data_IF_301456769543
#
_entry.id   IF_301456769543
#
_cell.length_a   1.000
_cell.length_b   1.000
_cell.length_c   1.000
_cell.angle_alpha   90.00
_cell.angle_beta   90.00
_cell.angle_gamma   90.00
#
_symmetry.space_group_name_H-M   'P 1'
#
loop_
_entity.id
_entity.type
_entity.pdbx_description
1 polymer ?
#
# COMPACT_ATOMS: atom_id res chain seq x y z
N UNK A 1 -9.06 14.86 2.11
CA UNK A 1 -8.04 14.39 1.26
C UNK A 1 -8.54 14.06 0.19
N UNK A 2 -7.76 14.80 -0.97
CA UNK A 2 -8.61 14.04 -2.98
C UNK A 2 -7.64 13.52 -3.27
N UNK A 3 -7.80 12.37 -4.06
CA UNK A 3 -6.98 11.94 -4.81
C UNK A 3 -5.56 12.05 -5.31
N UNK A 4 -5.33 13.42 -5.53
CA UNK A 4 -4.14 14.36 -6.22
C UNK A 4 -3.65 14.62 -4.81
N UNK A 5 -3.91 15.08 -3.64
CA UNK A 5 -3.97 15.19 -2.37
C UNK A 5 -2.86 13.85 -2.01
N UNK A 6 -3.95 12.97 -2.37
CA UNK A 6 -2.86 11.36 -1.84
C UNK A 6 -1.64 11.07 -2.98
N UNK A 7 -1.58 11.41 -3.77
CA UNK A 7 -0.72 10.75 -4.58
C UNK A 7 0.66 12.06 -4.02
N UNK A 8 0.28 13.10 -3.81
CA UNK A 8 1.46 14.22 -3.43
C UNK A 8 1.85 13.70 -2.05
N UNK A 9 0.94 13.35 -0.89
CA UNK A 9 1.57 12.56 0.33
C UNK A 9 1.92 11.72 0.25
N UNK A 10 1.36 10.53 -0.49
CA UNK A 10 2.64 9.22 -0.64
C UNK A 10 4.02 9.33 -1.28
N UNK A 11 4.66 10.16 -2.52
CA UNK A 11 5.12 10.87 -2.86
C UNK A 11 6.43 11.15 -1.82
N UNK A 12 5.52 12.24 -0.89
CA UNK A 12 6.55 12.63 -0.05
C UNK A 12 6.99 12.18 0.75
N UNK A 13 6.23 11.25 1.30
CA UNK A 13 5.99 9.84 2.72
C UNK A 13 7.88 9.32 2.08
N UNK A 14 7.85 8.94 0.45
CA UNK A 14 8.84 8.18 0.15
C UNK A 14 9.88 8.87 -0.20
N UNK A 15 9.89 10.09 0.29
CA UNK A 15 11.30 11.25 -0.51
C UNK A 15 11.74 11.51 -1.88
N UNK A 16 10.51 11.20 -2.64
CA UNK A 16 10.64 11.07 -4.22
C UNK A 16 11.00 12.10 -5.15
N UNK A 17 11.18 12.91 -5.78
CA UNK A 17 11.06 13.73 -6.72
C UNK A 17 9.88 13.68 -7.71
N UNK A 18 9.30 14.44 -8.18
CA UNK A 18 8.49 14.29 -9.16
C UNK A 18 9.04 13.32 -10.36
N UNK A 19 10.37 14.35 -10.99
CA UNK A 19 10.63 13.28 -12.16
C UNK A 19 11.00 11.70 -11.86
N UNK A 20 11.28 11.60 -10.61
CA UNK A 20 11.77 9.96 -9.83
C UNK A 20 10.55 9.26 -10.30
N UNK A 21 9.40 9.84 -9.88
CA UNK A 21 8.17 9.13 -9.78
C UNK A 21 7.64 8.87 -11.56
N UNK A 22 7.81 9.87 -12.08
CA UNK A 22 7.75 10.59 -14.09
C UNK A 22 8.02 9.33 -14.45
N UNK A 23 9.88 9.13 -14.38
CA UNK A 23 10.53 8.16 -15.26
C UNK A 23 10.28 6.94 -14.91
N UNK A 24 9.90 6.29 -13.48
CA UNK A 24 9.57 4.74 -12.78
C UNK A 24 8.15 4.62 -13.55
N UNK A 25 7.30 5.44 -14.12
CA UNK A 25 6.58 4.74 -14.61
C UNK A 25 6.36 5.44 -16.59
N UNK A 26 7.02 5.99 -17.15
CA UNK A 26 7.48 6.12 -17.88
C UNK A 26 6.79 7.65 -18.78
N UNK A 27 6.28 8.38 -18.10
CA UNK A 27 5.81 9.35 -18.63
C UNK A 27 6.65 10.72 -18.27
N UNK A 28 6.01 11.94 -18.96
CA UNK A 28 6.79 13.63 -18.44
C UNK A 28 6.61 13.70 -17.13
N UNK A 29 7.59 14.34 -16.25
CA UNK A 29 7.67 14.97 -14.98
C UNK A 29 6.41 16.25 -15.28
N UNK A 30 5.82 16.83 -16.16
CA UNK A 30 4.80 17.69 -16.25
C UNK A 30 3.74 17.02 -16.14
N UNK A 31 3.29 15.82 -16.96
CA UNK A 31 2.50 15.00 -16.81
C UNK A 31 1.72 14.59 -15.41
N UNK A 32 3.34 14.65 -14.66
CA UNK A 32 2.77 13.45 -13.45
C UNK A 32 2.63 14.52 -12.25
N UNK A 33 3.40 16.34 -13.10
CA UNK A 33 2.45 17.54 -12.50
C UNK A 33 1.33 17.84 -12.19
N UNK A 34 0.77 17.66 -13.17
CA UNK A 34 -0.58 17.74 -13.56
C UNK A 34 -1.54 17.21 -12.73
N UNK A 35 -1.11 15.30 -12.52
CA UNK A 35 -1.77 14.75 -11.76
C UNK A 35 -1.82 15.06 -10.45
N UNK A 36 -0.83 15.87 -9.68
CA UNK A 36 -0.76 16.26 -8.66
C UNK A 36 -1.74 17.75 -8.29
N UNK A 37 -2.16 18.46 -9.47
CA UNK A 37 -3.05 19.57 -9.47
C UNK A 37 -4.37 18.84 -10.04
N UNK A 38 -4.70 17.86 -9.56
CA UNK A 38 -6.29 17.34 -9.53
C UNK A 38 -6.53 16.83 -11.11
N UNK A 39 -5.79 16.88 -12.16
CA UNK A 39 -5.67 15.85 -13.39
C UNK A 39 -5.98 14.34 -13.07
N UNK A 40 -6.54 13.52 -13.74
CA UNK A 40 -6.14 12.25 -13.42
C UNK A 40 -5.52 11.59 -14.17
N UNK A 41 -4.57 10.39 -13.79
CA UNK A 41 -4.20 8.99 -14.82
C UNK A 41 -5.17 8.76 -16.18
N UNK A 42 -5.15 8.39 -17.51
CA UNK A 42 -6.22 8.49 -18.46
C UNK A 42 -6.47 6.67 -18.38
N UNK A 43 -5.97 6.01 -17.67
CA UNK A 43 -6.03 4.34 -17.83
C UNK A 43 -5.79 4.26 -16.07
N UNK A 44 -6.44 2.77 -15.94
CA UNK A 44 -6.58 2.21 -14.56
C UNK A 44 -5.23 1.67 -14.21
N UNK A 45 -4.19 0.92 -15.63
CA UNK A 45 -3.18 0.25 -15.59
C UNK A 45 -1.98 1.60 -14.96
N UNK A 46 -2.06 3.05 -15.54
CA UNK A 46 -1.15 4.13 -15.47
C UNK A 46 -1.49 4.13 -13.53
N UNK A 47 -2.75 4.49 -13.21
CA UNK A 47 -3.15 4.35 -11.98
C UNK A 47 -2.44 3.55 -11.13
N UNK A 48 -2.59 1.99 -11.53
CA UNK A 48 -1.48 1.04 -10.74
C UNK A 48 -0.30 1.18 -10.89
N UNK A 49 0.50 1.59 -11.93
CA UNK A 49 2.01 1.50 -11.97
C UNK A 49 2.55 2.55 -10.94
N UNK A 50 1.10 3.70 -10.75
CA UNK A 50 1.75 5.03 -10.22
C UNK A 50 1.78 4.54 -8.19
N UNK A 51 0.48 3.86 -8.25
CA UNK A 51 0.21 3.02 -6.69
C UNK A 51 1.48 2.43 -6.15
N UNK A 52 1.34 1.14 -7.40
CA UNK A 52 3.10 0.40 -7.42
C UNK A 52 4.57 1.37 -6.79
N UNK A 53 4.90 2.32 -7.80
CA UNK A 53 5.45 3.34 -7.47
C UNK A 53 5.88 3.72 -6.09
N UNK A 54 4.40 4.72 -5.62
CA UNK A 54 4.34 5.27 -4.53
C UNK A 54 4.17 4.10 -3.37
N UNK A 55 4.10 3.08 -3.53
CA UNK A 55 4.01 1.83 -2.20
C UNK A 55 2.65 2.28 -1.35
N UNK A 56 1.31 2.73 -2.42
CA UNK A 56 0.25 2.91 -1.76
C UNK A 56 -0.83 1.86 -2.60
N UNK A 57 -1.85 1.66 -2.01
CA UNK A 57 -3.05 0.58 -2.44
C UNK A 57 -3.52 1.60 -3.88
N UNK A 58 -4.44 0.54 -4.65
CA UNK A 58 -5.50 1.07 -5.47
C UNK A 58 -6.47 1.62 -4.75
N UNK A 59 -7.29 0.81 -3.57
CA UNK A 59 -8.12 1.40 -2.69
C UNK A 59 -7.76 2.50 -1.94
N UNK A 60 -6.83 2.59 -1.42
CA UNK A 60 -6.12 4.27 -0.88
C UNK A 60 -6.20 5.28 -1.90
N UNK A 61 -5.68 5.15 -3.26
CA UNK A 61 -5.85 6.54 -4.19
C UNK A 61 -7.39 6.54 -4.52
N UNK A 62 -8.00 5.58 -4.40
CA UNK A 62 -9.42 5.88 -4.88
C UNK A 62 -9.99 6.20 -3.77
N UNK A 63 -10.09 5.61 -2.50
CA UNK A 63 -11.30 5.87 -1.87
C UNK A 63 -10.56 6.84 -0.11
N UNK A 64 -9.21 6.29 -0.22
CA UNK A 64 -8.85 7.04 0.81
C UNK A 64 -8.59 6.13 2.23
N UNK A 65 -9.26 5.21 1.95
CA UNK A 65 -9.09 3.80 2.84
C UNK A 65 -7.91 3.21 2.72
N UNK A 66 -6.82 3.24 3.85
CA UNK A 66 -5.88 2.53 3.61
C UNK A 66 -6.00 1.12 4.02
N UNK A 67 -6.43 0.18 3.36
CA UNK A 67 -6.10 -1.71 3.60
C UNK A 67 -4.83 -2.01 4.18
N UNK A 68 -3.79 -1.16 3.27
CA UNK A 68 -2.55 -1.76 4.20
C UNK A 68 -1.74 -0.91 5.12
N UNK A 69 -2.35 0.59 5.15
CA UNK A 69 -2.19 0.26 6.83
C UNK A 69 -2.43 -0.48 7.87
N UNK A 70 -2.94 -1.08 7.46
CA UNK A 70 -4.05 -2.26 8.71
C UNK A 70 -3.04 -2.64 9.63
N UNK A 71 -1.46 -3.10 9.82
CA UNK A 71 -0.85 -3.87 10.65
C UNK A 71 -0.01 -3.07 10.79
N UNK A 72 0.35 -2.87 12.36
CA UNK A 72 1.76 -2.27 13.12
C UNK A 72 2.67 -2.87 12.96
N UNK A 73 3.62 -2.45 13.40
CA UNK A 73 4.80 -2.97 13.15
C UNK A 73 4.79 -4.57 13.72
N UNK A 74 4.15 -4.68 15.15
CA UNK A 74 3.86 -6.31 15.52
C UNK A 74 3.25 -7.03 14.68
N UNK A 75 1.58 -6.37 14.35
CA UNK A 75 1.06 -6.97 13.41
C UNK A 75 1.49 -7.79 12.20
N UNK A 76 2.50 -6.94 11.70
CA UNK A 76 3.25 -7.16 10.35
C UNK A 76 4.32 -8.27 10.89
N UNK A 77 4.68 -8.54 11.88
CA UNK A 77 5.51 -9.10 12.34
C UNK A 77 5.08 -10.81 12.65
N UNK A 78 3.31 -10.88 12.99
CA UNK A 78 3.17 -12.13 12.70
C UNK A 78 2.83 -12.91 11.52
N UNK A 79 2.42 -11.73 10.71
CA UNK A 79 2.17 -12.39 9.51
C UNK A 79 3.27 -13.23 8.75
N UNK A 80 3.78 -11.97 9.22
CA UNK A 80 5.38 -12.81 8.41
C UNK A 80 6.14 -13.85 9.02
N UNK A 81 6.12 -14.05 10.20
CA UNK A 81 6.32 -15.73 11.15
C UNK A 81 5.19 -16.72 10.42
N UNK A 82 4.15 -16.19 10.46
CA UNK A 82 2.82 -17.34 10.09
C UNK A 82 3.39 -17.40 8.34
N UNK A 83 3.60 -17.08 7.95
CA UNK A 83 4.21 -16.97 6.41
C UNK A 83 5.46 -17.73 6.07
N UNK A 84 6.64 -17.60 7.09
CA UNK A 84 7.77 -18.47 7.20
C UNK A 84 7.73 -19.59 7.63
N UNK A 85 6.38 -20.55 8.26
CA UNK A 85 6.37 -21.54 8.82
C UNK A 85 5.60 -22.68 7.97
N UNK A 86 6.07 -23.54 7.80
CA UNK A 86 5.86 -25.68 7.21
C UNK A 86 4.11 -24.63 7.10
N UNK A 87 3.66 -25.44 6.31
CA UNK A 87 2.14 -25.39 5.92
C UNK A 87 1.10 -26.42 6.80
N UNK A 88 2.02 -27.46 7.22
CA UNK A 88 1.08 -28.17 8.15
C UNK A 88 1.06 -27.90 9.61
N UNK A 89 1.39 -26.74 9.84
CA UNK A 89 2.38 -26.23 11.43
C UNK A 89 1.82 -24.78 11.44
N UNK A 90 0.51 -24.10 10.37
CA UNK A 90 0.30 -23.45 10.77
C UNK A 90 -1.20 -23.08 11.72
N UNK A 91 -1.69 -24.59 11.70
CA UNK A 91 -2.69 -24.97 12.54
C UNK A 91 -2.54 -24.73 13.45
N UNK A 92 -1.58 -24.94 14.52
CA UNK A 92 -1.03 -24.88 15.66
C UNK A 92 -1.16 -23.68 15.88
N UNK A 93 -0.45 -22.75 15.19
CA UNK A 93 -0.12 -21.31 15.32
C UNK A 93 -1.84 -20.38 15.48
N UNK A 94 -2.89 -21.09 14.77
CA UNK A 94 -4.07 -20.44 14.76
C UNK A 94 -4.54 -21.05 16.34
N UNK A 95 -4.67 -21.94 16.50
CA UNK A 95 -5.02 -22.50 18.37
C UNK A 95 -4.37 -22.03 19.23
N UNK A 96 -3.14 -21.89 19.08
CA UNK A 96 -2.18 -20.66 20.32
C UNK A 96 -2.91 -19.47 20.39
N UNK A 97 -2.87 -18.91 18.87
CA UNK A 97 -3.74 -17.63 19.00
C UNK A 97 -5.29 -17.71 19.69
N UNK A 98 -6.04 -18.33 19.60
CA UNK A 98 -7.30 -18.77 19.75
C UNK A 98 -6.99 -18.81 21.34
N UNK A 99 -6.06 -19.58 21.95
CA UNK A 99 -6.15 -20.21 23.32
C UNK A 99 -5.71 -18.56 24.32
N UNK A 100 -4.87 -18.16 23.27
CA UNK A 100 -4.36 -16.80 23.93
C UNK A 100 -5.40 -15.39 23.78
N UNK A 101 -6.42 -15.73 22.77
CA UNK A 101 -7.35 -14.71 23.15
C UNK A 101 -8.88 -15.00 23.97
N UNK A 102 -8.46 -16.24 24.83
CA UNK A 102 -9.60 -17.25 25.18
C UNK A 102 -10.64 -17.07 24.53
N UNK A 103 -10.51 -17.78 23.42
CA UNK A 103 -11.73 -18.08 22.34
C UNK A 103 -11.29 -19.57 21.83
N UNK A 104 -10.79 -20.26 23.09
CA UNK A 104 -11.02 -22.01 22.76
C UNK A 104 -12.34 -22.14 22.89
N UNK A 105 -13.03 -22.89 22.96
CA UNK A 105 -14.34 -23.32 23.33
C UNK A 105 -13.72 -24.93 23.83
#
# INVERSE_FOLDING_TARGET
MTKHDRLRAARKTKGLTRAQVADAIHVSESTYREWERGREPRSLDTAQRLCDVLGITMEYYLTGRDHSASLTPPERAVVDLYRAILEERRACVVTVMEALAGRLK
#
